data_IF_847085201195
#
_entry.id   IF_847085201195
#
_cell.length_a   1.000
_cell.length_b   1.000
_cell.length_c   1.000
_cell.angle_alpha   90.00
_cell.angle_beta   90.00
_cell.angle_gamma   90.00
#
_symmetry.space_group_name_H-M   'P 1'
#
loop_
_entity.id
_entity.type
_entity.pdbx_description
1 polymer ?
#
# COMPACT_ATOMS: atom_id res chain seq x y z
N UNK A 1 -9.38 -21.73 -9.41
CA UNK A 1 -8.32 -20.67 -7.70
C UNK A 1 -8.25 -19.98 -8.57
N UNK A 2 -8.89 -18.14 -7.98
CA UNK A 2 -8.40 -17.05 -9.35
C UNK A 2 -7.86 -16.63 -7.76
N UNK A 3 -6.39 -16.16 -9.20
CA UNK A 3 -4.79 -15.54 -8.36
C UNK A 3 -5.77 -14.19 -7.95
N UNK A 4 -5.58 -13.51 -7.05
CA UNK A 4 -6.00 -11.93 -6.60
C UNK A 4 -5.19 -11.10 -8.37
N UNK A 5 -6.06 -9.57 -8.81
CA UNK A 5 -5.88 -9.26 -9.57
C UNK A 5 -3.54 -9.06 -9.78
N UNK A 6 -3.55 -8.48 -8.54
CA UNK A 6 -1.78 -7.81 -8.53
C UNK A 6 -1.08 -9.08 -8.77
N UNK A 7 -1.14 -10.48 -9.01
CA UNK A 7 -0.64 -11.17 -8.85
C UNK A 7 -0.57 -11.96 -10.13
N UNK A 8 -1.45 -12.03 -10.53
CA UNK A 8 -2.21 -12.24 -12.14
C UNK A 8 -1.65 -11.25 -13.04
N UNK A 9 -1.26 -10.05 -12.53
CA UNK A 9 -0.25 -8.97 -13.29
C UNK A 9 1.18 -8.91 -13.31
N UNK A 10 1.18 -9.83 -12.32
CA UNK A 10 3.09 -10.11 -12.25
C UNK A 10 3.24 -11.34 -12.82
N UNK A 11 2.28 -11.87 -13.23
CA UNK A 11 2.53 -13.27 -14.00
C UNK A 11 3.13 -13.44 -15.49
N UNK A 12 3.90 -14.43 -15.70
CA UNK A 12 4.80 -14.07 -17.51
C UNK A 12 3.69 -13.83 -18.21
N UNK A 13 3.13 -13.09 -19.10
CA UNK A 13 2.57 -12.74 -19.96
C UNK A 13 1.42 -12.19 -19.60
N UNK A 14 1.21 -11.43 -18.65
CA UNK A 14 0.54 -10.80 -18.21
C UNK A 14 0.15 -9.56 -19.12
N UNK A 15 0.81 -8.95 -20.07
CA UNK A 15 0.64 -7.94 -20.71
C UNK A 15 0.95 -6.57 -20.37
N UNK A 16 2.01 -6.65 -19.08
CA UNK A 16 2.75 -5.38 -18.25
C UNK A 16 3.91 -5.26 -19.16
N UNK A 17 4.46 -3.79 -19.04
CA UNK A 17 5.57 -3.71 -19.80
C UNK A 17 6.78 -3.92 -19.17
N UNK A 18 8.13 -4.40 -19.85
CA UNK A 18 8.76 -4.64 -18.75
C UNK A 18 9.71 -3.61 -18.05
N UNK A 19 10.49 -4.45 -16.93
CA UNK A 19 10.53 -3.81 -16.18
C UNK A 19 9.04 -2.78 -14.96
N UNK A 20 7.95 -2.73 -16.03
CA UNK A 20 6.64 -2.77 -14.79
C UNK A 20 6.62 -3.51 -13.41
N UNK A 21 5.84 -2.40 -12.41
CA UNK A 21 5.66 -3.60 -10.99
C UNK A 21 4.24 -3.39 -10.65
N UNK A 22 3.27 -4.31 -10.43
CA UNK A 22 2.11 -4.52 -10.11
C UNK A 22 1.81 -4.59 -8.45
N UNK A 23 2.00 -3.37 -7.74
CA UNK A 23 1.92 -3.84 -6.46
C UNK A 23 0.67 -3.11 -5.83
N UNK A 24 -0.02 -4.07 -5.10
CA UNK A 24 -1.30 -3.45 -4.23
C UNK A 24 -0.44 -3.14 -2.82
N UNK A 25 -1.29 -1.87 -2.31
CA UNK A 25 -1.54 -1.42 -0.84
C UNK A 25 -2.60 -1.82 -0.44
N UNK A 26 -2.15 -2.09 1.20
CA UNK A 26 -3.50 -2.81 1.74
C UNK A 26 -3.38 -1.36 3.44
N UNK A 27 -4.04 -0.28 2.85
CA UNK A 27 -3.60 0.31 4.47
C UNK A 27 -5.38 -0.11 5.16
N UNK A 28 -4.99 0.23 6.60
CA UNK A 28 -6.18 -0.07 7.87
C UNK A 28 -7.43 0.88 7.37
N UNK A 29 -6.64 2.37 8.07
CA UNK A 29 -7.98 3.47 7.93
C UNK A 29 -6.49 4.72 7.38
N UNK A 30 -6.95 5.27 6.42
CA UNK A 30 -6.31 6.40 6.09
C UNK A 30 -7.03 7.88 6.42
N UNK A 31 -5.83 8.47 6.69
CA UNK A 31 -6.30 10.13 7.97
C UNK A 31 -6.52 11.27 6.90
N UNK A 32 -7.91 10.92 6.54
CA UNK A 32 -8.50 12.05 5.45
C UNK A 32 -9.45 12.61 6.62
N UNK A 33 -9.57 14.23 5.77
CA UNK A 33 -11.19 15.17 6.29
C UNK A 33 -12.28 14.00 6.67
N UNK A 34 -12.70 14.03 5.38
CA UNK A 34 -13.77 12.69 5.65
C UNK A 34 -13.51 11.52 7.14
N UNK A 35 -13.22 10.81 7.04
CA UNK A 35 -12.90 9.71 7.57
C UNK A 35 -12.79 10.49 9.35
N UNK A 36 -12.33 11.89 9.69
CA UNK A 36 -12.17 12.27 10.56
C UNK A 36 -13.77 12.53 11.08
N UNK A 37 -14.29 13.73 10.19
CA UNK A 37 -15.50 13.68 10.29
C UNK A 37 -16.48 12.85 10.65
N UNK A 38 -16.65 11.74 9.91
CA UNK A 38 -17.20 10.71 10.21
C UNK A 38 -17.31 9.70 11.30
N UNK A 39 -15.81 9.86 11.99
CA UNK A 39 -15.38 9.21 13.17
C UNK A 39 -14.80 10.24 13.83
N UNK A 40 -15.18 10.65 14.58
CA UNK A 40 -14.64 12.20 15.63
C UNK A 40 -14.06 11.77 17.02
N UNK A 41 -14.24 10.79 17.06
CA UNK A 41 -13.77 10.32 18.63
C UNK A 41 -12.75 8.71 18.05
N UNK A 42 -12.54 8.69 17.15
CA UNK A 42 -11.15 7.53 16.70
C UNK A 42 -9.97 7.97 17.04
N UNK A 43 -9.40 6.42 17.33
CA UNK A 43 -7.85 7.12 17.76
C UNK A 43 -7.01 7.20 16.41
N UNK A 44 -7.02 8.65 16.67
CA UNK A 44 -6.29 9.18 15.37
C UNK A 44 -4.65 8.49 15.03
N UNK A 45 -4.07 8.31 16.16
CA UNK A 45 -2.59 7.45 16.28
C UNK A 45 -2.72 6.27 15.51
N UNK A 46 -3.87 5.38 15.38
CA UNK A 46 -3.98 4.52 14.42
C UNK A 46 -3.90 4.73 12.85
N UNK A 47 -4.48 5.62 12.44
CA UNK A 47 -4.60 5.85 11.12
C UNK A 47 -3.68 6.45 10.08
N UNK A 48 -2.73 6.12 8.66
CA UNK A 48 -1.80 6.12 8.15
C UNK A 48 -1.92 7.84 7.47
N UNK A 49 -0.96 8.83 8.06
CA UNK A 49 -0.89 9.95 7.20
C UNK A 49 -0.82 9.58 5.56
N UNK A 50 -1.32 10.30 5.42
CA UNK A 50 -1.45 10.77 3.64
C UNK A 50 -0.07 10.77 2.62
N UNK A 51 0.60 11.75 3.47
CA UNK A 51 2.59 12.14 3.17
C UNK A 51 3.31 11.03 3.16
N UNK A 52 2.69 10.22 4.14
CA UNK A 52 3.77 8.74 4.26
C UNK A 52 3.51 7.60 2.85
N UNK A 53 2.57 7.53 2.57
CA UNK A 53 1.88 7.09 1.34
C UNK A 53 2.52 7.95 -0.01
N UNK A 54 2.67 9.34 0.02
CA UNK A 54 3.46 9.99 -1.41
C UNK A 54 5.00 9.61 -1.58
N UNK A 55 5.51 9.97 -0.28
CA UNK A 55 6.65 9.49 0.35
C UNK A 55 7.24 7.75 -0.11
N UNK A 56 6.17 7.23 0.05
CA UNK A 56 6.80 5.79 -0.10
C UNK A 56 6.26 5.83 -1.72
N UNK A 57 5.54 5.93 -2.69
CA UNK A 57 5.63 6.13 -3.61
C UNK A 57 6.30 6.89 -4.36
N UNK A 58 6.95 7.99 -3.85
CA UNK A 58 7.82 8.63 -4.92
C UNK A 58 9.41 8.11 -4.66
N UNK A 59 9.05 7.05 -3.41
CA UNK A 59 10.81 5.92 -3.21
C UNK A 59 10.52 5.17 -4.61
N UNK A 60 9.31 4.29 -4.45
CA UNK A 60 9.08 3.22 -6.00
C UNK A 60 9.12 3.48 -6.73
N UNK A 61 8.68 5.26 -7.02
CA UNK A 61 8.89 5.28 -9.02
C UNK A 61 10.22 5.47 -9.32
N UNK A 62 10.52 5.93 -7.74
CA UNK A 62 12.57 6.37 -8.06
C UNK A 62 13.15 5.29 -7.86
N UNK A 63 12.33 4.18 -8.25
CA UNK A 63 13.05 2.58 -7.91
C UNK A 63 14.04 2.23 -6.33
N UNK A 64 13.89 3.04 -5.33
CA UNK A 64 14.39 3.23 -4.13
C UNK A 64 13.27 2.59 -3.24
N UNK A 65 13.61 1.37 -2.95
CA UNK A 65 13.15 0.12 -1.92
C UNK A 65 11.73 0.08 -2.99
N UNK A 66 11.67 -0.41 -4.16
CA UNK A 66 10.53 -0.61 -4.55
C UNK A 66 10.24 -2.58 -4.54
N UNK A 67 8.91 -2.70 -3.71
CA UNK A 67 9.10 -4.04 -3.79
C UNK A 67 8.38 -4.85 -5.10
N UNK A 68 8.41 -5.96 -5.27
CA UNK A 68 8.73 -6.99 -6.28
C UNK A 68 7.45 -6.74 -6.60
N UNK A 69 6.92 -7.30 -7.91
CA UNK A 69 5.73 -7.04 -9.15
C UNK A 69 5.37 -8.12 -7.91
N UNK A 70 3.67 -8.21 -7.99
CA UNK A 70 2.67 -8.94 -7.26
C UNK A 70 2.42 -8.54 -5.83
N UNK A 71 3.71 -7.80 -5.20
CA UNK A 71 3.71 -7.65 -3.88
C UNK A 71 2.47 -7.02 -3.00
N UNK A 72 1.77 -7.77 -1.99
CA UNK A 72 0.57 -7.03 -0.96
C UNK A 72 1.20 -6.34 0.41
N UNK A 73 1.39 -5.02 0.25
CA UNK A 73 1.86 -4.46 1.02
C UNK A 73 0.59 -4.04 1.90
N UNK A 74 0.92 -4.31 3.49
CA UNK A 74 0.11 -3.64 4.50
C UNK A 74 0.49 -2.49 4.72
N UNK A 75 -0.01 -1.36 5.22
CA UNK A 75 0.24 0.03 5.47
C UNK A 75 -0.12 -0.36 7.19
N UNK A 76 0.26 -0.40 8.09
CA UNK A 76 0.12 -0.50 9.15
C UNK A 76 0.51 0.84 10.11
N UNK A 77 -1.00 1.55 11.14
CA UNK A 77 -0.22 2.55 12.18
C UNK A 77 -0.17 2.47 12.99
N UNK A 78 0.67 2.61 14.07
CA UNK A 78 0.21 2.11 15.58
C UNK A 78 1.05 3.60 16.12
N UNK A 79 0.23 4.07 17.32
CA UNK A 79 0.83 5.08 18.03
C UNK A 79 1.90 6.21 17.47
N UNK A 80 1.36 6.69 15.60
CA UNK A 80 1.81 7.55 14.93
C UNK A 80 2.48 7.20 14.53
N UNK A 81 2.84 5.67 14.29
CA UNK A 81 4.21 4.93 13.53
C UNK A 81 3.71 4.12 12.31
N UNK A 82 4.03 4.72 11.14
CA UNK A 82 3.16 4.17 10.49
C UNK A 82 4.78 2.72 9.64
N UNK A 83 4.76 1.15 9.12
CA UNK A 83 5.43 0.44 9.33
C UNK A 83 4.66 -0.25 7.66
N UNK A 84 5.37 -0.78 6.98
CA UNK A 84 5.43 -1.91 5.65
C UNK A 84 5.25 -3.11 5.60
N UNK A 85 4.67 -3.52 6.16
CA UNK A 85 4.79 -5.12 5.87
C UNK A 85 4.26 -6.18 4.49
N UNK A 86 5.16 -7.22 3.89
CA UNK A 86 4.87 -8.16 3.37
C UNK A 86 3.46 -8.63 3.79
N UNK A 87 2.33 -8.99 2.65
CA UNK A 87 1.22 -10.06 3.70
C UNK A 87 1.47 -11.16 2.33
N UNK A 88 1.18 -12.58 2.69
CA UNK A 88 0.80 -13.70 1.58
C UNK A 88 -0.38 -14.46 1.76
N UNK A 89 -0.64 -14.65 0.61
CA UNK A 89 -1.81 -15.60 0.95
C UNK A 89 -1.15 -17.18 0.51
#
# INVERSE_FOLDING_TARGET
>A
MGLLLCQSLAGKNSGMPPGAAAIAVLPITLDTPMNRKSMPEADFSSWTPLDFLVETFHDWITEKNRPSSGSLIQVVTTEGKTELTPAYF
#
